data_IF_941972064339
#
_entry.id   IF_941972064339
#
_cell.length_a   1.000
_cell.length_b   1.000
_cell.length_c   1.000
_cell.angle_alpha   90.00
_cell.angle_beta   90.00
_cell.angle_gamma   90.00
#
_symmetry.space_group_name_H-M   'P 1'
#
loop_
_entity.id
_entity.type
_entity.pdbx_description
1 polymer ?
#
# COMPACT_ATOMS: atom_id res chain seq x y z
N UNK A 1 -30.30 11.55 10.85
CA UNK A 1 -28.96 12.57 10.85
C UNK A 1 -27.98 12.08 11.06
N UNK A 2 -27.18 11.16 10.60
CA UNK A 2 -25.95 10.35 11.28
C UNK A 2 -24.93 11.30 11.38
N UNK A 3 -24.75 12.32 12.08
CA UNK A 3 -22.99 12.80 12.03
C UNK A 3 -22.04 11.99 12.15
N UNK A 4 -20.88 11.00 11.48
CA UNK A 4 -20.41 10.34 12.30
C UNK A 4 -19.49 11.13 12.09
N UNK A 5 -18.75 11.20 13.25
CA UNK A 5 -17.35 12.05 13.59
C UNK A 5 -16.46 11.81 12.42
N UNK A 6 -16.21 13.15 11.32
CA UNK A 6 -14.84 13.25 10.37
C UNK A 6 -13.82 13.82 10.75
N UNK A 7 -12.26 13.55 10.71
CA UNK A 7 -11.62 14.04 11.16
C UNK A 7 -10.80 14.24 9.58
N UNK A 8 -10.60 15.32 9.47
CA UNK A 8 -9.64 16.30 8.35
C UNK A 8 -7.72 16.36 8.69
N UNK A 9 -7.52 15.96 7.71
CA UNK A 9 -5.92 15.52 7.93
C UNK A 9 -5.28 15.24 6.64
N UNK A 10 -3.97 15.87 6.73
CA UNK A 10 -3.07 16.38 5.29
C UNK A 10 -2.65 14.61 4.77
N UNK A 11 -2.31 14.66 3.60
CA UNK A 11 -1.66 12.86 3.06
C UNK A 11 -0.63 13.65 2.68
N UNK A 12 0.40 12.90 3.83
CA UNK A 12 1.74 12.82 3.46
C UNK A 12 2.35 11.57 4.50
N UNK A 13 1.46 10.61 4.97
CA UNK A 13 1.32 9.94 6.40
C UNK A 13 0.75 10.79 7.07
N UNK A 14 -0.27 10.57 7.68
CA UNK A 14 -1.36 11.25 7.86
C UNK A 14 -0.68 11.79 9.52
N UNK A 15 -0.58 12.84 9.72
CA UNK A 15 -0.36 13.51 11.24
C UNK A 15 -1.47 12.71 12.03
N UNK A 16 -1.24 11.87 13.59
CA UNK A 16 -1.86 10.92 13.80
C UNK A 16 -2.79 11.67 14.14
N UNK A 17 -4.19 11.10 14.04
CA UNK A 17 -5.09 11.87 14.55
C UNK A 17 -6.02 10.65 15.20
N UNK A 18 -7.01 11.16 15.91
CA UNK A 18 -7.70 10.36 17.54
C UNK A 18 -9.46 10.08 16.62
N UNK A 19 -9.69 9.28 16.37
CA UNK A 19 -10.75 8.98 15.81
C UNK A 19 -11.36 7.88 16.84
N UNK A 20 -12.61 8.23 17.02
CA UNK A 20 -13.31 7.28 18.28
C UNK A 20 -12.34 6.95 19.76
N UNK A 21 -11.72 7.63 20.17
CA UNK A 21 -10.55 7.33 21.09
C UNK A 21 -9.12 6.24 20.76
N UNK A 22 -9.18 5.97 19.50
CA UNK A 22 -8.11 5.37 19.06
C UNK A 22 -7.39 6.07 17.98
N UNK A 23 -5.98 6.06 18.28
CA UNK A 23 -5.36 7.01 17.29
C UNK A 23 -4.73 6.00 15.75
N UNK A 24 -4.82 6.91 14.70
CA UNK A 24 -4.72 6.09 13.49
C UNK A 24 -3.84 7.25 12.97
N UNK A 25 -2.94 6.32 12.43
CA UNK A 25 -1.22 7.06 11.57
C UNK A 25 -1.55 6.48 10.10
N UNK A 26 -2.43 5.38 9.78
CA UNK A 26 -2.54 5.10 8.20
C UNK A 26 -4.20 4.59 8.12
N UNK A 27 -4.49 5.40 6.85
CA UNK A 27 -5.96 4.90 6.61
C UNK A 27 -5.51 3.68 5.16
N UNK A 28 -6.53 3.33 4.44
CA UNK A 28 -6.39 2.63 2.90
C UNK A 28 -6.93 3.06 2.29
N UNK A 29 -5.79 3.59 1.01
CA UNK A 29 -6.51 3.95 -0.40
C UNK A 29 -6.96 2.35 -1.18
N UNK A 30 -8.36 2.86 -1.20
CA UNK A 30 -9.34 0.92 -1.70
C UNK A 30 -8.13 0.34 -3.58
N UNK A 31 -8.25 1.36 -4.38
CA UNK A 31 -7.43 1.22 -5.55
C UNK A 31 -7.31 2.53 -6.46
N UNK A 32 -6.63 2.26 -7.43
CA UNK A 32 -6.32 3.35 -8.13
C UNK A 32 -7.62 4.13 -8.99
N UNK A 33 -8.72 3.24 -9.35
CA UNK A 33 -9.76 3.71 -9.84
C UNK A 33 -10.31 4.89 -9.07
N UNK A 34 -10.60 4.57 -7.29
CA UNK A 34 -11.21 5.28 -6.89
C UNK A 34 -10.29 6.72 -6.26
N UNK A 35 -9.28 6.33 -6.20
CA UNK A 35 -7.87 7.34 -5.99
C UNK A 35 -8.15 8.17 -7.42
N UNK A 36 -8.54 7.88 -8.47
CA UNK A 36 -8.09 8.75 -9.98
C UNK A 36 -9.91 9.46 -9.88
N UNK A 37 -11.23 8.54 -9.24
CA UNK A 37 -12.59 9.03 -9.00
C UNK A 37 -12.23 10.06 -8.20
N UNK A 38 -11.86 10.00 -6.88
CA UNK A 38 -11.38 11.59 -5.93
C UNK A 38 -10.41 12.55 -6.11
N UNK A 39 -10.01 12.39 -7.29
CA UNK A 39 -8.64 13.06 -7.60
C UNK A 39 -7.77 13.03 -6.51
N UNK A 40 -7.28 12.43 -5.99
CA UNK A 40 -6.65 12.57 -4.87
C UNK A 40 -5.13 13.11 -5.20
N UNK A 41 -4.30 14.09 -4.21
CA UNK A 41 -3.09 14.00 -4.36
C UNK A 41 -2.34 14.15 -3.21
N UNK A 42 -1.72 14.10 -3.51
CA UNK A 42 -0.03 14.17 -2.54
C UNK A 42 -0.26 15.68 -1.31
N UNK A 43 -0.56 15.92 -0.14
CA UNK A 43 -0.43 16.97 0.33
C UNK A 43 -2.27 17.52 0.69
N UNK A 44 -3.21 17.02 0.28
CA UNK A 44 -4.41 17.52 0.22
C UNK A 44 -4.80 16.71 1.67
N UNK A 45 -6.00 17.64 2.07
CA UNK A 45 -7.24 17.56 3.52
C UNK A 45 -8.13 16.17 2.54
N UNK A 46 -8.06 15.20 4.03
CA UNK A 46 -8.88 14.90 3.57
C UNK A 46 -9.89 14.12 4.79
N UNK A 47 -11.19 13.79 4.68
CA UNK A 47 -11.60 12.71 5.49
C UNK A 47 -11.46 11.87 5.67
N UNK A 48 -10.87 11.09 7.09
CA UNK A 48 -11.11 9.82 7.11
C UNK A 48 -12.37 9.15 7.98
N UNK A 49 -12.83 8.02 7.88
CA UNK A 49 -13.48 7.23 9.00
C UNK A 49 -12.82 6.36 9.77
N UNK A 50 -13.56 5.77 10.86
CA UNK A 50 -13.22 4.40 11.31
C UNK A 50 -14.50 4.15 11.34
N UNK A 51 -14.67 2.88 10.72
CA UNK A 51 -16.47 2.27 10.65
C UNK A 51 -15.99 0.93 11.71
N UNK A 52 -16.34 1.34 13.03
CA UNK A 52 -16.71 0.12 14.15
C UNK A 52 -15.28 -0.54 13.75
N UNK A 53 -14.32 0.44 14.48
CA UNK A 53 -13.08 -0.41 15.25
C UNK A 53 -12.14 -0.97 13.58
N UNK A 54 -13.06 -1.44 12.64
CA UNK A 54 -12.29 -1.35 11.34
C UNK A 54 -11.09 -0.81 10.42
N UNK A 55 -10.12 -1.16 9.74
CA UNK A 55 -9.55 -0.34 9.15
C UNK A 55 -9.37 0.56 8.62
N UNK A 56 -9.33 2.04 9.08
CA UNK A 56 -9.62 3.56 8.76
C UNK A 56 -9.27 3.42 7.26
N UNK A 57 -9.87 4.10 6.27
CA UNK A 57 -10.42 4.81 4.92
C UNK A 57 -10.69 6.14 5.02
N UNK A 58 -9.90 6.48 3.53
CA UNK A 58 -10.34 7.88 3.15
C UNK A 58 -11.99 7.66 2.99
N UNK A 59 -12.71 8.55 2.71
CA UNK A 59 -14.02 9.07 2.64
C UNK A 59 -14.15 9.96 1.43
N UNK A 60 -13.02 11.60 1.36
CA UNK A 60 -13.50 12.33 0.52
C UNK A 60 -11.97 13.02 0.66
N UNK A 61 -12.38 14.54 -0.24
CA UNK A 61 -11.25 15.74 0.20
C UNK A 61 -11.92 17.09 0.33
N UNK A 62 -11.59 17.65 1.07
CA UNK A 62 -11.52 19.40 0.95
C UNK A 62 -10.90 19.90 0.00
N UNK A 63 -11.85 19.49 -1.23
CA UNK A 63 -10.88 20.92 -2.53
C UNK A 63 -10.55 21.88 -1.96
N UNK A 64 -11.36 22.91 -1.77
CA UNK A 64 -11.27 24.22 -1.02
C UNK A 64 -9.78 24.56 0.16
N UNK A 65 -9.12 23.48 0.40
CA UNK A 65 -7.91 23.52 0.80
C UNK A 65 -6.92 22.81 0.30
N UNK A 66 -6.98 22.86 -1.22
CA UNK A 66 -6.26 22.31 -1.96
C UNK A 66 -4.97 23.31 -2.35
N UNK A 67 -3.76 23.16 -2.33
CA UNK A 67 -2.38 24.26 -2.82
C UNK A 67 -2.55 23.89 -4.45
N UNK A 68 -2.46 25.09 -4.80
CA UNK A 68 -2.19 25.41 -6.52
C UNK A 68 -0.75 24.73 -6.81
N UNK A 69 -0.06 24.50 -5.86
CA UNK A 69 0.98 23.46 -6.49
C UNK A 69 0.92 21.68 -6.37
N UNK A 70 -0.24 21.76 -5.83
CA UNK A 70 -0.59 19.74 -5.94
C UNK A 70 -0.54 19.14 -7.49
N UNK A 71 0.36 18.65 -7.45
CA UNK A 71 0.45 17.74 -8.69
C UNK A 71 -0.20 16.25 -8.39
N UNK A 72 -1.12 16.02 -9.43
CA UNK A 72 -1.70 14.48 -9.63
C UNK A 72 -0.90 13.75 -9.36
N UNK A 73 -1.64 12.46 -8.69
CA UNK A 73 -0.78 10.96 -8.55
C UNK A 73 -0.34 10.24 -9.63
N UNK A 74 0.90 10.58 -10.23
CA UNK A 74 1.08 9.30 -11.23
C UNK A 74 2.11 8.14 -11.00
N UNK A 75 1.00 7.06 -10.88
CA UNK A 75 1.40 5.97 -10.86
C UNK A 75 2.39 5.58 -11.25
N UNK A 76 2.55 5.31 -12.30
CA UNK A 76 3.98 4.80 -13.03
C UNK A 76 5.10 5.99 -12.46
N UNK A 77 5.50 6.55 -12.60
CA UNK A 77 6.70 7.86 -11.77
C UNK A 77 6.49 7.16 -10.53
N UNK A 78 5.66 6.92 -9.50
CA UNK A 78 5.91 6.11 -8.71
C UNK A 78 6.65 4.82 -8.21
N UNK A 79 6.12 3.97 -9.19
CA UNK A 79 6.82 2.51 -9.30
C UNK A 79 7.64 2.76 -9.82
N UNK A 80 8.18 3.30 -10.65
CA UNK A 80 9.80 3.72 -11.46
C UNK A 80 10.27 4.33 -10.30
N UNK A 81 9.87 5.21 -9.77
CA UNK A 81 11.01 5.65 -8.36
C UNK A 81 11.34 4.55 -7.25
N UNK A 82 10.61 3.53 -7.21
CA UNK A 82 10.35 2.37 -6.09
C UNK A 82 11.46 1.49 -6.71
N UNK A 83 11.84 1.71 -8.13
CA UNK A 83 12.76 0.71 -8.70
C UNK A 83 11.47 -1.04 -8.65
N UNK A 84 10.49 -0.61 -9.10
CA UNK A 84 9.31 -1.80 -8.71
C UNK A 84 9.23 -1.82 -10.32
N UNK A 85 9.35 -0.86 -11.23
CA UNK A 85 8.92 -0.86 -12.77
C UNK A 85 10.38 -1.07 -14.00
N UNK A 86 10.78 -2.60 -13.42
CA UNK A 86 11.79 -2.89 -14.36
C UNK A 86 11.22 -3.82 -15.63
N UNK A 87 11.73 -3.47 -16.73
CA UNK A 87 11.73 -3.87 -17.93
C UNK A 87 12.29 -5.64 -17.86
N UNK A 88 12.33 -6.82 -18.50
CA UNK A 88 12.83 -7.77 -18.29
C UNK A 88 12.47 -9.14 -18.81
N UNK A 89 13.29 -9.64 -19.63
CA UNK A 89 13.21 -10.24 -20.71
C UNK A 89 13.02 -11.97 -19.92
N UNK A 90 12.00 -12.36 -20.46
CA UNK A 90 11.44 -13.85 -20.65
C UNK A 90 11.12 -14.46 -22.31
N UNK A 91 12.16 -15.50 -22.51
CA UNK A 91 11.33 -16.20 -23.93
C UNK A 91 11.58 -15.50 -25.01
N UNK A 92 11.95 -14.14 -25.34
CA UNK A 92 12.38 -12.89 -25.93
C UNK A 92 11.27 -12.16 -26.26
N UNK A 93 10.49 -12.29 -25.07
CA UNK A 93 9.12 -11.29 -24.72
C UNK A 93 9.69 -10.45 -23.40
N UNK A 94 9.54 -9.14 -23.99
CA UNK A 94 9.93 -7.89 -23.11
C UNK A 94 8.80 -8.12 -21.88
N UNK A 95 8.95 -8.30 -20.68
CA UNK A 95 7.69 -8.28 -19.69
C UNK A 95 7.78 -6.54 -18.90
N UNK A 96 7.04 -6.51 -18.49
CA UNK A 96 7.37 -5.48 -17.36
C UNK A 96 6.73 -5.82 -15.69
N UNK A 97 7.39 -6.30 -15.06
CA UNK A 97 6.83 -6.82 -13.41
C UNK A 97 6.54 -5.58 -12.23
N UNK A 98 5.65 -5.43 -12.06
CA UNK A 98 5.00 -4.14 -11.06
C UNK A 98 5.21 -5.20 -9.64
N UNK A 99 6.33 -5.80 -9.18
CA UNK A 99 6.09 -6.98 -7.65
C UNK A 99 7.66 -7.28 -8.06
N UNK A 100 8.19 -6.66 -5.86
CA UNK A 100 9.55 -6.96 -6.52
C UNK A 100 9.43 -9.42 -6.04
N UNK A 101 10.18 -9.45 -7.09
CA UNK A 101 10.38 -10.96 -6.91
C UNK A 101 10.25 -11.49 -5.67
N UNK A 102 11.25 -10.54 -4.95
CA UNK A 102 11.50 -11.08 -3.30
C UNK A 102 10.43 -11.36 -2.57
N UNK A 103 9.21 -10.15 -2.91
CA UNK A 103 7.79 -10.30 -1.94
C UNK A 103 7.38 -11.64 -2.20
N UNK A 104 7.30 -11.92 -4.02
CA UNK A 104 6.42 -12.63 -4.05
C UNK A 104 6.80 -14.18 -3.26
N UNK A 105 8.33 -14.49 -3.94
CA UNK A 105 8.58 -15.28 -3.00
C UNK A 105 8.85 -15.73 -1.45
N UNK A 106 8.65 -14.70 -0.57
CA UNK A 106 8.18 -14.50 0.77
C UNK A 106 6.59 -14.84 0.75
N UNK A 107 5.85 -14.92 -0.21
CA UNK A 107 4.15 -14.80 -0.04
C UNK A 107 4.00 -16.09 -0.35
N UNK A 108 4.89 -16.83 -1.45
CA UNK A 108 4.89 -18.24 -1.67
C UNK A 108 5.22 -19.24 -0.90
N UNK A 109 6.38 -18.81 -0.16
CA UNK A 109 6.80 -19.82 1.37
C UNK A 109 6.14 -19.70 2.33
N UNK A 110 5.29 -18.59 2.65
CA UNK A 110 4.41 -18.18 3.67
C UNK A 110 3.16 -19.28 3.56
N UNK A 111 2.69 -19.70 1.77
CA UNK A 111 1.63 -19.99 1.37
C UNK A 111 1.64 -21.52 1.30
N UNK A 112 3.16 -22.37 1.41
CA UNK A 112 3.25 -23.48 0.82
C UNK A 112 3.93 -24.23 2.41
N UNK A 113 4.36 -23.29 3.63
CA UNK A 113 4.43 -23.28 5.12
C UNK A 113 3.43 -23.80 5.59
N UNK A 114 2.10 -22.64 5.38
CA UNK A 114 0.89 -23.19 5.74
C UNK A 114 0.07 -24.59 4.80
N UNK A 115 0.20 -24.64 3.86
CA UNK A 115 -0.19 -26.08 3.49
C UNK A 115 0.59 -27.34 3.49
N UNK A 116 1.69 -27.25 3.61
CA UNK A 116 2.80 -28.40 3.81
C UNK A 116 2.96 -28.32 4.92
N UNK A 117 2.19 -27.92 6.06
CA UNK A 117 2.54 -27.89 7.65
C UNK A 117 3.87 -27.90 8.14
N UNK A 118 4.84 -27.48 7.67
CA UNK A 118 6.07 -26.87 8.11
C UNK A 118 5.99 -26.29 9.15
N UNK A 119 6.59 -26.59 10.74
CA UNK A 119 6.57 -26.15 11.62
C UNK A 119 7.92 -24.93 12.02
N UNK A 120 8.09 -23.94 12.53
CA UNK A 120 9.33 -23.25 12.82
C UNK A 120 9.28 -22.00 12.05
N UNK A 121 8.89 -22.56 10.42
CA UNK A 121 9.00 -21.72 9.54
C UNK A 121 8.16 -20.23 9.53
N UNK A 122 8.01 -18.94 10.37
CA UNK A 122 7.67 -17.87 10.41
C UNK A 122 7.91 -16.98 9.12
N UNK A 123 7.43 -16.25 9.59
CA UNK A 123 7.54 -15.06 8.56
C UNK A 123 8.84 -14.08 8.63
N UNK A 124 9.10 -13.88 9.80
CA UNK A 124 10.58 -13.39 10.10
C UNK A 124 11.38 -14.32 9.67
N UNK A 125 11.53 -15.79 9.81
CA UNK A 125 12.84 -16.68 9.13
C UNK A 125 12.82 -16.49 7.97
N UNK A 126 11.38 -16.68 7.05
CA UNK A 126 11.44 -16.56 5.57
C UNK A 126 12.06 -15.28 5.44
N UNK A 127 12.00 -14.21 5.41
CA UNK A 127 12.39 -13.33 5.47
C UNK A 127 13.39 -13.09 5.22
N UNK A 128 14.26 -13.43 6.35
CA UNK A 128 15.58 -13.70 6.73
C UNK A 128 16.70 -14.46 5.77
N UNK A 129 15.69 -15.94 5.32
CA UNK A 129 15.93 -16.60 3.98
C UNK A 129 15.99 -15.97 2.96
N UNK A 130 15.57 -15.32 2.17
CA UNK A 130 15.29 -14.74 1.06
C UNK A 130 16.05 -13.71 1.04
N UNK A 131 16.19 -12.92 2.24
CA UNK A 131 17.53 -11.29 2.35
C UNK A 131 18.91 -12.36 2.17
N UNK A 132 19.06 -13.10 2.76
CA UNK A 132 20.34 -13.96 2.64
C UNK A 132 20.68 -15.04 1.45
N UNK A 133 19.89 -14.85 0.80
CA UNK A 133 19.74 -15.26 -0.72
C UNK A 133 20.24 -16.99 -0.36
N UNK A 134 19.91 -17.49 0.54
CA UNK A 134 19.25 -18.97 1.18
C UNK A 134 18.03 -20.03 0.43
N UNK A 135 17.70 -18.88 -0.17
CA UNK A 135 16.26 -19.68 -1.00
C UNK A 135 16.21 -18.41 -2.50
N UNK A 136 16.06 -19.49 -3.39
CA UNK A 136 15.69 -18.98 -4.87
C UNK A 136 14.94 -19.65 -5.28
N UNK A 137 14.16 -18.91 -6.59
CA UNK A 137 13.16 -20.03 -7.06
C UNK A 137 14.14 -20.27 -8.30
N UNK A 138 13.78 -21.40 -8.51
CA UNK A 138 14.72 -22.21 -9.80
C UNK A 138 13.43 -21.85 -11.20
N UNK A 139 14.10 -21.16 -11.77
CA UNK A 139 12.57 -20.73 -13.17
C UNK A 139 13.48 -21.39 -14.11
#
# INVERSE_FOLDING_TARGET
MFWGHYSSCRIYAFTSININGSEVTKATLYNLAYLKRLDIRVGDFVGVTNSNNMIPHIMDIYYKKRSTESVPFDMQQSLKNQNIWEPFEVNGVVQRKAVSLQDILIKQLIHYSKILRIGGLSFVLIKQLVEKKSCHRYC
#
